data_IF_198478279211
#
_entry.id   IF_198478279211
#
_cell.length_a   1.000
_cell.length_b   1.000
_cell.length_c   1.000
_cell.angle_alpha   90.00
_cell.angle_beta   90.00
_cell.angle_gamma   90.00
#
_symmetry.space_group_name_H-M   'P 1'
#
loop_
_entity.id
_entity.type
_entity.pdbx_description
1 polymer ?
#
# COMPACT_ATOMS: atom_id res chain seq x y z
N UNK A 1 -54.88 -16.82 -20.62
CA UNK A 1 -54.38 -16.63 -19.75
C UNK A 1 -52.87 -16.66 -20.03
N UNK A 2 -52.64 -15.48 -20.91
CA UNK A 2 -51.09 -15.76 -21.21
C UNK A 2 -50.58 -14.16 -20.80
N UNK A 3 -51.23 -13.08 -20.73
CA UNK A 3 -51.16 -11.93 -20.53
C UNK A 3 -50.21 -11.19 -19.23
N UNK A 4 -50.30 -12.36 -17.98
CA UNK A 4 -49.76 -11.93 -16.93
C UNK A 4 -48.20 -12.46 -16.85
N UNK A 5 -48.05 -13.39 -17.35
CA UNK A 5 -46.82 -14.07 -17.46
C UNK A 5 -44.99 -13.03 -18.32
N UNK A 6 -46.26 -12.35 -18.90
CA UNK A 6 -45.33 -11.25 -19.80
C UNK A 6 -44.76 -10.49 -19.15
N UNK A 7 -45.73 -9.57 -18.57
CA UNK A 7 -45.22 -8.55 -17.59
C UNK A 7 -44.40 -8.69 -16.39
N UNK A 8 -44.11 -9.97 -16.09
CA UNK A 8 -43.30 -10.41 -14.68
C UNK A 8 -42.05 -10.87 -15.26
N UNK A 9 -41.75 -11.24 -16.57
CA UNK A 9 -41.07 -11.24 -17.29
C UNK A 9 -40.01 -9.70 -17.32
N UNK A 10 -40.84 -9.15 -18.15
CA UNK A 10 -40.21 -7.34 -18.52
C UNK A 10 -40.06 -6.96 -16.98
N UNK A 11 -40.72 -6.77 -16.01
CA UNK A 11 -40.29 -5.88 -14.68
C UNK A 11 -39.02 -6.73 -14.23
N UNK A 12 -38.64 -7.82 -14.40
CA UNK A 12 -37.76 -8.69 -13.81
C UNK A 12 -36.12 -8.18 -14.42
N UNK A 13 -36.42 -8.43 -16.01
CA UNK A 13 -35.37 -7.96 -16.83
C UNK A 13 -34.61 -6.37 -16.38
N UNK A 14 -35.95 -5.54 -16.12
CA UNK A 14 -35.88 -4.02 -15.69
C UNK A 14 -35.00 -4.23 -14.34
N UNK A 15 -35.01 -4.71 -13.95
CA UNK A 15 -34.91 -4.44 -12.15
C UNK A 15 -32.97 -5.47 -11.98
N UNK A 16 -32.54 -6.17 -13.50
CA UNK A 16 -31.54 -6.76 -13.08
C UNK A 16 -30.54 -5.57 -13.75
N UNK A 17 -30.42 -4.82 -14.65
CA UNK A 17 -29.94 -3.91 -15.18
C UNK A 17 -29.51 -2.42 -14.56
N UNK A 18 -30.71 -2.23 -13.33
CA UNK A 18 -30.69 -1.01 -12.50
C UNK A 18 -29.90 -1.30 -11.18
N UNK A 19 -28.90 -2.96 -11.38
CA UNK A 19 -27.73 -2.57 -10.48
C UNK A 19 -26.32 -3.15 -10.80
N UNK A 20 -26.15 -2.53 -12.07
CA UNK A 20 -25.02 -2.79 -12.57
C UNK A 20 -24.14 -1.00 -12.82
N UNK A 21 -25.23 0.01 -11.92
CA UNK A 21 -24.63 1.48 -11.74
C UNK A 21 -24.39 1.34 -10.46
N UNK A 22 -24.01 0.61 -10.27
CA UNK A 22 -23.39 0.60 -8.67
C UNK A 22 -22.22 1.27 -7.75
N UNK A 23 -21.35 2.11 -8.89
CA UNK A 23 -20.64 2.88 -7.80
C UNK A 23 -20.56 4.20 -9.04
N UNK A 24 -21.09 5.74 -7.91
CA UNK A 24 -21.26 6.73 -8.67
C UNK A 24 -20.08 7.29 -9.20
N UNK A 25 -20.08 7.67 -10.18
CA UNK A 25 -18.43 7.80 -11.00
C UNK A 25 -17.51 9.09 -10.33
N UNK A 26 -18.05 10.02 -9.07
CA UNK A 26 -17.16 10.52 -8.42
C UNK A 26 -17.00 9.72 -7.31
N UNK A 27 -17.39 9.16 -6.82
CA UNK A 27 -16.89 7.79 -5.80
C UNK A 27 -15.72 7.67 -6.20
N UNK A 28 -16.30 6.63 -7.37
CA UNK A 28 -14.93 6.06 -8.50
C UNK A 28 -13.66 6.79 -8.69
N UNK A 29 -13.79 8.30 -8.86
CA UNK A 29 -12.66 9.14 -8.92
C UNK A 29 -11.73 9.33 -7.52
N UNK A 30 -12.48 9.61 -6.30
CA UNK A 30 -12.18 9.77 -4.95
C UNK A 30 -11.59 8.86 -4.53
N UNK A 31 -11.36 7.72 -4.92
CA UNK A 31 -11.37 6.09 -5.04
C UNK A 31 -9.73 6.44 -5.42
N UNK A 32 -10.06 6.35 -6.65
CA UNK A 32 -8.35 6.84 -7.83
C UNK A 32 -7.39 7.77 -7.23
N UNK A 33 -7.85 8.76 -6.56
CA UNK A 33 -7.04 10.06 -6.23
C UNK A 33 -6.22 9.40 -4.72
N UNK A 34 -7.44 8.39 -4.09
CA UNK A 34 -7.01 8.59 -2.87
C UNK A 34 -5.80 6.97 -2.62
N UNK A 35 -6.26 6.29 -3.76
CA UNK A 35 -5.08 5.08 -4.09
C UNK A 35 -4.02 5.76 -4.79
N UNK A 36 -3.68 6.88 -5.78
CA UNK A 36 -2.60 7.83 -6.05
C UNK A 36 -1.84 8.20 -5.04
N UNK A 37 -2.46 9.08 -4.60
CA UNK A 37 -2.04 9.39 -3.08
C UNK A 37 -0.93 8.48 -2.13
N UNK A 38 -2.12 7.30 -2.16
CA UNK A 38 -1.13 6.48 -1.28
C UNK A 38 -0.13 5.83 -2.60
N UNK A 39 0.44 5.50 -2.98
CA UNK A 39 1.14 5.14 -4.36
C UNK A 39 2.12 6.41 -4.32
N UNK A 40 2.15 7.54 -4.10
CA UNK A 40 2.69 8.42 -4.26
C UNK A 40 3.41 8.61 -2.81
N UNK A 41 2.42 7.96 -1.23
CA UNK A 41 3.36 8.38 -0.20
C UNK A 41 4.53 6.98 -0.13
N UNK A 42 4.05 5.77 -1.09
CA UNK A 42 4.97 4.41 -0.81
C UNK A 42 5.73 4.66 -1.59
N UNK A 43 6.04 5.61 -2.89
CA UNK A 43 7.17 6.01 -3.31
C UNK A 43 8.27 6.38 -2.82
N UNK A 44 7.89 7.62 -2.34
CA UNK A 44 8.37 8.72 -1.38
C UNK A 44 9.10 7.74 0.18
N UNK A 45 8.41 6.96 0.60
CA UNK A 45 9.25 5.85 1.75
C UNK A 45 9.93 4.98 1.14
N UNK A 46 9.60 4.17 -0.37
CA UNK A 46 10.83 3.38 -0.48
C UNK A 46 12.32 4.28 -1.15
N UNK A 47 11.95 5.11 -1.61
CA UNK A 47 13.40 6.28 -1.95
C UNK A 47 14.10 6.81 -0.46
N UNK A 48 13.08 6.82 0.44
CA UNK A 48 14.21 7.38 1.65
C UNK A 48 14.67 6.28 2.13
N UNK A 49 14.11 5.16 2.11
CA UNK A 49 14.44 4.06 2.83
C UNK A 49 16.26 3.57 2.12
N UNK A 50 15.57 3.54 0.95
CA UNK A 50 17.07 3.06 -0.71
C UNK A 50 18.28 4.30 -0.12
N UNK A 51 17.88 5.57 0.21
CA UNK A 51 18.89 6.78 0.30
C UNK A 51 19.25 6.03 1.48
N UNK A 52 18.61 5.83 2.79
CA UNK A 52 19.40 5.23 4.11
C UNK A 52 19.96 4.30 4.09
N UNK A 53 19.60 3.08 3.52
CA UNK A 53 20.57 2.42 3.23
C UNK A 53 21.59 2.31 2.25
N UNK A 54 21.93 3.31 1.04
CA UNK A 54 22.63 3.37 0.72
C UNK A 54 24.22 4.49 1.37
N UNK A 55 23.37 5.57 2.38
CA UNK A 55 24.24 6.10 3.61
C UNK A 55 24.94 5.07 4.89
N UNK A 56 23.63 4.21 5.06
CA UNK A 56 24.60 3.14 6.08
C UNK A 56 25.61 2.26 5.46
N UNK A 57 25.61 2.04 4.36
CA UNK A 57 26.42 1.13 3.09
C UNK A 57 27.78 1.92 3.37
N UNK A 58 27.10 3.25 3.34
CA UNK A 58 28.93 4.32 2.91
C UNK A 58 29.68 4.21 4.16
N UNK A 59 29.03 4.44 5.72
CA UNK A 59 29.21 4.68 6.87
C UNK A 59 30.13 3.55 7.37
N UNK A 60 29.36 2.36 7.26
CA UNK A 60 29.79 1.10 6.93
C UNK A 60 31.34 0.60 6.78
N UNK A 61 31.35 1.07 4.97
CA UNK A 61 33.01 1.06 4.37
C UNK A 61 33.45 1.49 5.03
N UNK A 62 33.29 3.24 5.40
CA UNK A 62 33.98 3.61 6.07
C UNK A 62 34.92 3.33 7.52
N UNK A 63 34.19 2.63 8.35
CA UNK A 63 34.24 1.91 9.56
C UNK A 63 35.23 1.02 8.95
N UNK A 64 34.96 0.02 8.58
CA UNK A 64 35.81 -1.15 8.09
C UNK A 64 37.26 -0.64 7.91
N UNK A 65 37.13 0.40 6.77
CA UNK A 65 38.62 0.81 6.20
C UNK A 65 39.65 1.31 7.86
N UNK A 66 38.83 1.84 8.62
CA UNK A 66 39.49 2.21 10.03
C UNK A 66 39.85 1.06 11.06
N UNK A 67 39.35 -0.04 10.49
CA UNK A 67 39.49 -1.26 11.51
C UNK A 67 40.69 -1.70 11.03
N UNK A 68 41.89 -1.87 12.44
CA UNK A 68 42.53 -2.10 12.74
C UNK A 68 43.27 -3.60 13.04
N UNK A 69 42.08 -4.75 13.49
CA UNK A 69 42.16 -6.08 13.87
C UNK A 69 41.24 -6.66 12.72
N UNK A 70 40.90 -8.13 12.93
CA UNK A 70 40.28 -8.88 12.22
C UNK A 70 38.38 -9.08 12.92
N UNK A 71 38.57 -8.67 14.33
CA UNK A 71 37.90 -8.56 15.23
C UNK A 71 37.03 -7.39 15.69
N UNK A 72 37.40 -6.77 15.25
CA UNK A 72 36.67 -5.26 14.83
C UNK A 72 35.80 -5.54 13.46
N UNK A 73 36.71 -5.90 12.37
CA UNK A 73 35.71 -6.12 11.37
C UNK A 73 34.79 -6.97 11.38
N UNK A 74 34.72 -8.20 12.27
CA UNK A 74 33.51 -9.19 12.38
C UNK A 74 32.68 -8.33 13.22
N UNK A 75 33.10 -7.80 13.72
CA UNK A 75 32.23 -6.96 15.27
C UNK A 75 31.05 -5.72 14.47
N UNK A 76 31.99 -4.81 13.29
CA UNK A 76 31.63 -4.07 12.40
C UNK A 76 30.38 -4.82 11.38
N UNK A 77 30.51 -5.60 10.90
CA UNK A 77 30.04 -6.66 10.21
C UNK A 77 28.81 -6.88 10.85
N UNK A 78 28.94 -7.81 11.93
CA UNK A 78 27.73 -7.96 12.76
C UNK A 78 26.79 -6.86 13.48
N UNK A 79 27.40 -5.96 13.68
CA UNK A 79 26.52 -4.41 13.86
C UNK A 79 26.03 -3.93 12.68
N UNK A 80 26.22 -3.90 11.79
CA UNK A 80 25.68 -4.11 10.13
C UNK A 80 24.55 -4.52 10.22
N UNK A 81 24.89 -5.76 10.05
CA UNK A 81 23.77 -7.13 9.80
C UNK A 81 22.66 -6.87 11.00
N UNK A 82 22.76 -6.82 11.78
CA UNK A 82 21.67 -6.53 12.63
C UNK A 82 21.13 -5.25 11.96
N UNK A 83 21.93 -4.66 12.27
CA UNK A 83 20.91 -3.42 11.62
C UNK A 83 20.28 -3.09 10.33
N UNK A 84 20.56 -3.79 9.82
CA UNK A 84 19.90 -3.76 8.02
C UNK A 84 18.76 -4.82 8.33
N UNK A 85 18.76 -5.34 9.55
CA UNK A 85 17.47 -6.46 9.43
C UNK A 85 16.49 -5.66 10.32
N UNK A 86 17.28 -5.02 11.08
CA UNK A 86 16.47 -4.19 12.81
C UNK A 86 15.66 -3.04 11.06
N UNK A 87 16.26 -2.65 10.31
CA UNK A 87 15.59 -1.22 9.67
C UNK A 87 14.52 -1.89 8.45
N UNK A 88 15.30 -3.14 7.95
CA UNK A 88 14.22 -3.90 6.99
C UNK A 88 12.85 -4.30 7.50
N UNK A 89 12.53 -4.44 8.42
CA UNK A 89 11.80 -5.36 9.85
C UNK A 89 10.88 -4.19 9.66
N UNK A 90 11.25 -3.03 10.35
CA UNK A 90 10.64 -1.72 10.69
C UNK A 90 10.12 -1.13 9.69
N UNK A 91 11.12 -0.87 8.27
CA UNK A 91 10.26 -0.26 7.08
C UNK A 91 9.08 -1.63 6.42
N UNK A 92 8.93 -2.43 6.39
CA UNK A 92 8.06 -3.73 6.14
C UNK A 92 6.57 -2.88 6.84
N UNK A 93 7.14 -3.17 8.12
CA UNK A 93 5.61 -2.81 8.62
C UNK A 93 5.75 -1.71 8.67
N UNK A 94 6.10 0.07 8.31
CA UNK A 94 5.26 1.06 7.75
C UNK A 94 5.02 0.83 6.49
N UNK A 95 5.65 0.07 5.32
CA UNK A 95 4.89 -0.34 4.37
C UNK A 95 3.75 -0.95 4.67
N UNK A 96 3.28 -2.15 5.33
CA UNK A 96 2.16 -2.59 5.16
C UNK A 96 0.93 -2.08 5.65
N UNK A 97 1.26 -1.10 6.97
CA UNK A 97 0.55 -0.07 7.53
C UNK A 97 -0.47 1.11 6.45
N UNK A 98 0.83 1.32 5.85
CA UNK A 98 0.37 2.30 4.14
C UNK A 98 -0.49 1.93 3.58
N UNK A 99 0.33 0.41 3.24
CA UNK A 99 -1.35 -0.61 2.43
C UNK A 99 -2.03 -0.17 2.85
N UNK A 100 -2.37 -1.12 3.90
CA UNK A 100 -3.82 -1.00 4.83
C UNK A 100 -4.69 0.11 4.84
N UNK A 101 -4.11 1.22 5.46
CA UNK A 101 -4.69 2.48 4.99
C UNK A 101 -5.32 2.97 4.16
N UNK A 102 -3.95 2.76 3.07
CA UNK A 102 -4.74 3.30 1.64
C UNK A 102 -5.78 2.33 0.88
N UNK A 103 -5.91 0.84 1.33
CA UNK A 103 -6.79 -0.06 0.77
C UNK A 103 -7.88 0.01 1.71
N UNK A 104 -7.89 0.52 2.98
CA UNK A 104 -9.13 1.04 4.04
C UNK A 104 -9.81 2.17 3.57
N UNK A 105 -8.93 3.29 3.25
CA UNK A 105 -9.53 4.52 2.79
C UNK A 105 -10.23 4.51 1.40
N UNK A 106 -9.26 3.91 0.26
CA UNK A 106 -10.45 3.56 -0.94
C UNK A 106 -11.45 2.67 -1.30
N UNK A 107 -11.75 1.76 0.12
CA UNK A 107 -13.05 0.93 0.33
C UNK A 107 -14.19 1.79 0.74
N UNK A 108 -13.64 2.86 1.96
CA UNK A 108 -14.37 3.95 2.29
C UNK A 108 -15.38 4.36 0.88
N UNK A 109 -14.68 4.90 0.17
CA UNK A 109 -16.01 5.44 -1.32
C UNK A 109 -16.29 4.17 -2.33
N UNK A 110 -16.10 3.18 -1.75
CA UNK A 110 -16.92 2.02 -2.17
C UNK A 110 -18.06 1.52 -1.05
N UNK A 111 -17.95 1.79 0.02
CA UNK A 111 -19.41 1.46 0.91
C UNK A 111 -20.37 2.79 0.82
N UNK A 112 -22.15 1.78 0.67
CA UNK A 112 -23.02 2.65 0.94
C UNK A 112 -23.12 3.44 2.38
N UNK A 113 -22.15 3.22 3.36
CA UNK A 113 -22.36 3.98 4.41
C UNK A 113 -21.23 5.03 4.55
N UNK A 114 -20.50 5.51 3.27
CA UNK A 114 -19.38 6.04 3.62
C UNK A 114 -19.77 7.79 3.27
N UNK A 115 -21.02 7.97 2.86
CA UNK A 115 -22.10 9.62 3.20
C UNK A 115 -21.86 10.09 4.35
N UNK A 116 -20.88 10.45 4.68
CA UNK A 116 -20.80 11.04 5.91
C UNK A 116 -20.39 12.67 5.79
#
# INVERSE_FOLDING_TARGET
MTARTERTASKVETRADDRMTEFPAPDLMKMTTTLMNGWTELNTHLLSFAQTSIRNNLDAAQELRNCQSPQEVLDTQMRVARKTYEDYLEEARNIGNLMARMSNDAVQWLSPNGRA
#
